data_IF_945338034034
#
_entry.id   IF_945338034034
#
_cell.length_a   1.000
_cell.length_b   1.000
_cell.length_c   1.000
_cell.angle_alpha   90.00
_cell.angle_beta   90.00
_cell.angle_gamma   90.00
#
_symmetry.space_group_name_H-M   'P 1'
#
loop_
_entity.id
_entity.type
_entity.pdbx_description
1 polymer ?
#
# COMPACT_ATOMS: atom_id res chain seq x y z
N UNK A 1 7.11 5.60 23.56
CA UNK A 1 5.85 5.14 22.90
C UNK A 1 6.04 4.68 21.44
N UNK A 2 5.83 3.27 21.34
CA UNK A 2 6.51 3.16 19.81
C UNK A 2 4.93 2.81 18.63
N UNK A 3 5.51 3.29 17.55
CA UNK A 3 4.79 3.58 16.54
C UNK A 3 4.09 1.95 15.73
N UNK A 4 2.47 2.13 15.51
CA UNK A 4 2.12 0.52 14.67
C UNK A 4 2.46 0.10 13.86
N UNK A 5 2.63 -1.22 14.23
CA UNK A 5 3.87 -1.76 12.60
C UNK A 5 3.27 -2.14 11.34
N UNK A 6 1.74 -1.03 11.45
CA UNK A 6 0.87 -1.29 10.42
C UNK A 6 1.19 0.73 9.82
N UNK A 7 1.64 1.41 10.64
CA UNK A 7 1.98 2.89 10.37
C UNK A 7 3.43 2.51 9.83
N UNK A 8 4.09 1.70 10.43
CA UNK A 8 5.34 2.09 9.97
C UNK A 8 5.64 1.14 8.73
N UNK A 9 4.64 0.39 8.14
CA UNK A 9 4.82 -0.44 7.23
C UNK A 9 4.17 0.78 5.97
N UNK A 10 3.33 1.32 6.48
CA UNK A 10 2.64 2.35 4.89
C UNK A 10 3.68 3.33 4.63
N UNK A 11 4.66 4.02 6.02
CA UNK A 11 5.82 4.74 5.60
C UNK A 11 6.70 4.45 4.80
N UNK A 12 7.37 2.63 5.11
CA UNK A 12 8.26 2.33 4.69
C UNK A 12 7.62 2.01 3.12
N UNK A 13 6.68 1.65 2.90
CA UNK A 13 6.18 1.71 1.42
C UNK A 13 6.06 2.67 0.43
N UNK A 14 5.84 4.00 1.01
CA UNK A 14 6.06 5.10 0.58
C UNK A 14 7.65 5.46 0.27
N UNK A 15 8.25 5.18 1.05
CA UNK A 15 9.30 5.88 0.86
C UNK A 15 9.89 4.81 -0.09
N UNK A 16 9.79 3.66 -0.18
CA UNK A 16 10.19 2.62 -1.10
C UNK A 16 10.12 3.18 -2.31
N UNK A 17 8.60 3.75 -2.40
CA UNK A 17 7.75 4.20 -3.79
C UNK A 17 8.57 5.44 -4.20
N UNK A 18 9.70 5.90 -3.52
CA UNK A 18 9.76 7.16 -4.02
C UNK A 18 11.46 6.72 -4.37
N UNK A 19 11.78 5.47 -3.64
CA UNK A 19 13.30 5.23 -4.37
C UNK A 19 13.22 4.34 -5.86
N UNK A 20 11.56 3.77 -5.82
CA UNK A 20 12.13 2.79 -7.01
C UNK A 20 10.52 2.84 -7.42
N UNK A 21 10.94 3.16 -9.00
CA UNK A 21 9.44 3.61 -9.71
C UNK A 21 8.96 2.26 -10.11
N UNK A 22 9.40 0.90 -10.25
CA UNK A 22 9.28 -0.59 -10.17
C UNK A 22 8.71 -0.95 -9.26
N UNK A 23 8.40 -0.47 -7.92
CA UNK A 23 7.49 -0.58 -6.90
C UNK A 23 5.72 -0.36 -6.78
N UNK A 24 4.80 -1.50 -6.75
CA UNK A 24 3.51 -1.34 -7.06
C UNK A 24 3.03 -2.05 -5.87
N UNK A 25 2.15 -1.29 -5.69
CA UNK A 25 1.00 -1.84 -4.08
C UNK A 25 -0.18 -2.51 -4.42
N UNK A 26 -0.72 -3.65 -4.23
CA UNK A 26 -1.59 -4.02 -4.49
C UNK A 26 -2.50 -4.21 -3.19
N UNK A 27 -3.91 -3.86 -3.04
CA UNK A 27 -4.77 -4.14 -1.75
C UNK A 27 -6.12 -4.14 -1.77
N UNK A 28 -6.87 -4.83 -1.36
CA UNK A 28 -8.23 -5.15 -1.45
C UNK A 28 -9.56 -5.04 -0.13
N UNK A 29 -9.87 -3.49 -0.68
CA UNK A 29 -10.57 -2.26 0.16
C UNK A 29 -9.95 -2.51 1.75
N UNK A 30 -8.71 -2.98 1.75
CA UNK A 30 -7.88 -2.41 3.44
C UNK A 30 -6.93 -1.40 3.56
N UNK A 31 -6.88 -0.55 2.55
CA UNK A 31 -5.85 0.82 2.51
C UNK A 31 -6.07 1.45 3.39
N UNK A 32 -7.29 1.44 4.35
CA UNK A 32 -6.96 2.47 5.75
C UNK A 32 -6.73 1.93 6.76
N UNK A 33 -6.70 0.72 6.87
CA UNK A 33 -6.45 -0.66 7.56
C UNK A 33 -4.93 -0.41 8.01
N UNK A 34 -4.26 -1.13 6.69
CA UNK A 34 -3.03 -1.39 6.22
C UNK A 34 -2.36 -0.48 6.01
N UNK A 35 -3.02 1.11 6.19
CA UNK A 35 -1.94 2.30 5.98
C UNK A 35 -1.63 2.40 4.76
N UNK A 36 -1.64 1.82 3.65
CA UNK A 36 -1.34 1.85 2.11
C UNK A 36 -1.86 2.93 1.61
N UNK A 37 -3.23 3.49 1.83
CA UNK A 37 -3.21 4.42 1.74
C UNK A 37 -2.58 5.97 1.52
N UNK A 38 -1.56 6.08 2.04
CA UNK A 38 -0.55 7.14 1.93
C UNK A 38 0.37 6.83 0.76
N UNK A 39 0.68 5.60 0.17
CA UNK A 39 1.11 5.23 -1.10
C UNK A 39 0.01 5.17 -2.13
N UNK A 40 -0.97 5.31 -1.63
CA UNK A 40 -2.29 5.30 -2.89
C UNK A 40 -2.27 7.03 -3.52
N UNK A 41 -2.22 7.47 -2.25
CA UNK A 41 -1.94 9.21 -2.55
C UNK A 41 -0.66 9.88 -3.25
N UNK A 42 0.50 8.87 -3.15
CA UNK A 42 1.42 9.40 -3.34
C UNK A 42 1.67 9.26 -4.87
N UNK A 43 1.71 7.99 -4.99
CA UNK A 43 1.63 6.79 -6.45
C UNK A 43 0.21 6.15 -6.60
N UNK A 44 -0.82 7.13 -7.42
CA UNK A 44 -2.15 6.25 -7.59
C UNK A 44 -1.88 5.68 -8.99
N UNK A 45 -1.11 5.91 -9.93
CA UNK A 45 -0.70 4.98 -10.78
C UNK A 45 -0.22 3.72 -10.90
N UNK A 46 0.58 3.39 -9.58
CA UNK A 46 1.22 2.30 -8.75
C UNK A 46 0.71 2.15 -7.85
N UNK A 47 -1.05 1.85 -7.82
CA UNK A 47 -1.95 1.37 -6.65
C UNK A 47 -2.89 0.69 -7.49
N UNK A 48 -2.75 -0.58 -7.06
CA UNK A 48 -3.94 -1.53 -7.37
C UNK A 48 -4.82 -1.81 -6.19
N UNK A 49 -5.99 -1.76 -6.51
CA UNK A 49 -6.91 -1.92 -5.39
C UNK A 49 -8.47 -3.05 -6.01
N UNK A 50 -7.90 -4.62 -5.89
CA UNK A 50 -8.76 -5.74 -6.15
C UNK A 50 -10.20 -5.32 -5.75
N UNK A 51 -11.01 -4.28 -4.50
CA UNK A 51 -11.59 -4.71 -3.44
C UNK A 51 -12.04 -5.84 -2.96
N UNK A 52 -12.97 -6.47 -2.37
CA UNK A 52 -12.83 -7.75 -1.73
C UNK A 52 -12.73 -9.15 -2.48
N UNK A 53 -11.50 -9.11 -3.44
CA UNK A 53 -11.62 -10.17 -4.10
C UNK A 53 -9.94 -10.28 -4.27
N UNK A 54 -9.70 -10.65 -2.59
CA UNK A 54 -8.16 -11.34 -2.61
C UNK A 54 -7.71 -12.62 -3.21
N UNK A 55 -8.42 -13.23 -3.87
CA UNK A 55 -8.10 -14.18 -5.01
C UNK A 55 -7.80 -13.69 -5.85
N UNK A 56 -8.36 -12.52 -6.78
CA UNK A 56 -7.67 -11.96 -7.71
C UNK A 56 -6.74 -11.17 -7.24
N UNK A 57 -6.26 -11.17 -6.18
CA UNK A 57 -4.83 -9.98 -6.21
C UNK A 57 -4.04 -11.03 -6.06
N UNK A 58 -4.00 -11.99 -5.62
CA UNK A 58 -2.67 -12.94 -5.68
C UNK A 58 -2.41 -13.81 -6.82
N UNK A 59 -3.45 -13.61 -7.73
CA UNK A 59 -3.50 -14.74 -9.18
C UNK A 59 -4.05 -16.17 -8.61
#
# INVERSE_FOLDING_TARGET
MGIATREANGKALLQLGEENEDIVVLDADLSKSTKTCDFAKAYPERFINAGIAEQNLIG
#
